data_IF_775415014019
#
_entry.id   IF_775415014019
#
_cell.length_a   1.000
_cell.length_b   1.000
_cell.length_c   1.000
_cell.angle_alpha   90.00
_cell.angle_beta   90.00
_cell.angle_gamma   90.00
#
_symmetry.space_group_name_H-M   'P 1'
#
loop_
_entity.id
_entity.type
_entity.pdbx_description
1 polymer ?
#
# COMPACT_ATOMS: atom_id res chain seq x y z
N UNK A 1 -5.39 51.25 -10.57
CA UNK A 1 -4.96 49.91 -9.68
C UNK A 1 -4.30 50.90 -8.47
N UNK A 2 -4.69 50.30 -7.45
CA UNK A 2 -4.19 50.74 -5.71
C UNK A 2 -2.71 50.09 -5.48
N UNK A 3 -1.72 50.82 -5.65
CA UNK A 3 -0.81 50.13 -5.22
C UNK A 3 -0.47 49.61 -3.56
N UNK A 4 -0.52 48.73 -3.45
CA UNK A 4 -0.86 48.02 -2.04
C UNK A 4 1.09 48.33 -1.78
N UNK A 5 1.65 49.54 -1.12
CA UNK A 5 3.21 49.23 -0.38
C UNK A 5 3.29 48.76 0.81
N UNK A 6 3.53 47.22 0.12
CA UNK A 6 4.16 46.47 1.16
C UNK A 6 5.47 46.31 2.07
N UNK A 7 5.04 46.79 3.55
CA UNK A 7 5.85 47.11 4.02
C UNK A 7 7.46 46.45 3.97
N UNK A 8 8.26 46.07 4.07
CA UNK A 8 9.23 45.03 4.07
C UNK A 8 9.15 44.20 5.39
N UNK A 9 9.00 45.12 6.58
CA UNK A 9 8.71 44.37 8.24
C UNK A 9 7.38 43.16 7.96
N UNK A 10 6.08 43.87 7.23
CA UNK A 10 4.97 42.79 7.17
C UNK A 10 5.42 41.74 6.33
N UNK A 11 6.40 41.78 5.37
CA UNK A 11 6.63 40.29 4.44
C UNK A 11 7.78 39.18 5.25
N UNK A 12 8.83 40.10 6.22
CA UNK A 12 9.91 38.98 7.22
C UNK A 12 8.08 38.52 8.09
N UNK A 13 7.66 39.28 8.41
CA UNK A 13 6.58 38.62 9.59
C UNK A 13 5.85 37.59 9.44
N UNK A 14 5.07 37.46 7.77
CA UNK A 14 4.81 36.37 7.49
C UNK A 14 5.16 34.88 6.99
N UNK A 15 6.91 35.71 6.17
CA UNK A 15 7.84 34.44 5.98
C UNK A 15 8.13 34.37 7.53
N UNK A 16 8.35 34.67 8.37
CA UNK A 16 8.77 34.24 9.70
C UNK A 16 7.73 33.34 10.68
N UNK A 17 5.82 33.24 10.19
CA UNK A 17 4.84 32.58 10.47
C UNK A 17 4.86 31.51 9.49
N UNK A 18 4.62 31.32 8.65
CA UNK A 18 4.77 30.19 7.70
C UNK A 18 6.34 29.25 8.03
N UNK A 19 7.78 29.75 8.30
CA UNK A 19 8.46 28.64 8.91
C UNK A 19 7.85 28.40 10.15
N UNK A 20 6.80 29.10 11.23
CA UNK A 20 7.16 28.56 12.29
C UNK A 20 5.81 27.33 12.10
N UNK A 21 5.11 27.76 11.14
CA UNK A 21 3.69 26.64 11.01
C UNK A 21 4.44 25.44 10.44
N UNK A 22 5.33 25.49 9.34
CA UNK A 22 5.86 24.58 8.79
C UNK A 22 6.78 23.69 9.80
N UNK A 23 7.36 24.18 10.75
CA UNK A 23 7.87 23.89 11.82
C UNK A 23 7.36 22.55 12.69
N UNK A 24 5.86 23.63 12.97
CA UNK A 24 5.20 22.75 14.08
C UNK A 24 4.26 21.59 13.41
N UNK A 25 4.24 21.60 12.03
CA UNK A 25 3.54 21.06 11.20
C UNK A 25 5.00 20.27 10.96
N UNK A 26 5.85 19.70 10.56
CA UNK A 26 6.58 18.66 10.86
C UNK A 26 7.30 18.24 12.23
N UNK A 27 6.93 18.81 13.36
CA UNK A 27 6.96 18.37 14.58
C UNK A 27 6.02 17.05 15.10
N UNK A 28 4.80 17.80 14.53
CA UNK A 28 2.99 17.21 15.30
C UNK A 28 3.71 15.80 14.24
N UNK A 29 3.60 16.16 12.87
CA UNK A 29 3.53 14.58 12.13
C UNK A 29 4.32 14.13 11.22
N UNK A 30 5.84 14.27 12.12
CA UNK A 30 6.99 13.81 11.41
C UNK A 30 7.51 12.86 12.61
N UNK A 31 8.05 13.87 13.64
CA UNK A 31 8.52 13.51 14.75
C UNK A 31 8.12 12.56 15.87
N UNK A 32 6.81 13.05 16.62
CA UNK A 32 5.92 12.75 17.33
C UNK A 32 5.28 11.24 17.02
N UNK A 33 4.95 10.82 15.82
CA UNK A 33 4.16 9.34 15.50
C UNK A 33 5.58 8.26 15.30
N UNK A 34 6.58 8.85 14.84
CA UNK A 34 8.14 8.44 14.75
C UNK A 34 8.51 7.90 16.11
N UNK A 35 8.82 8.47 17.42
CA UNK A 35 9.29 8.15 18.14
C UNK A 35 8.08 7.59 19.39
N UNK A 36 6.70 7.64 19.35
CA UNK A 36 5.91 7.12 19.74
C UNK A 36 6.37 5.57 19.60
N UNK A 37 6.33 5.30 17.67
CA UNK A 37 6.31 3.95 17.54
C UNK A 37 7.90 3.05 17.82
N UNK A 38 8.90 4.30 17.94
CA UNK A 38 10.35 3.86 18.12
C UNK A 38 10.13 3.40 19.66
N UNK A 39 9.44 3.92 20.51
CA UNK A 39 9.18 3.33 21.56
C UNK A 39 8.15 2.24 22.49
N UNK A 40 7.20 2.01 21.47
CA UNK A 40 6.21 0.79 21.82
C UNK A 40 6.98 -0.16 20.43
N UNK A 41 8.13 -0.03 19.79
CA UNK A 41 9.10 -1.25 19.29
C UNK A 41 10.23 -1.78 19.95
N UNK A 42 10.47 -0.47 21.04
CA UNK A 42 11.76 -0.36 22.08
C UNK A 42 11.35 -1.92 23.15
N UNK A 43 9.74 -1.27 23.66
CA UNK A 43 9.79 -1.80 24.71
C UNK A 43 9.42 -3.36 24.04
N UNK A 44 8.33 -3.69 22.96
CA UNK A 44 8.44 -4.86 22.25
C UNK A 44 9.88 -6.01 22.35
N UNK A 45 10.54 -5.35 22.04
CA UNK A 45 11.92 -5.76 21.92
C UNK A 45 12.24 -6.09 23.30
N UNK A 46 12.59 -5.52 24.50
CA UNK A 46 12.83 -6.01 25.29
C UNK A 46 12.07 -6.70 26.21
N UNK A 47 10.97 -6.91 25.92
CA UNK A 47 9.72 -8.04 26.52
C UNK A 47 10.33 -9.42 25.60
N UNK A 48 10.65 -9.26 24.40
CA UNK A 48 10.68 -10.71 23.94
C UNK A 48 12.09 -11.14 23.89
N UNK A 49 13.66 -10.03 24.38
CA UNK A 49 14.81 -10.41 24.13
C UNK A 49 15.76 -10.54 25.40
N UNK A 50 14.55 -10.81 26.60
CA UNK A 50 15.23 -11.43 27.71
C UNK A 50 16.50 -10.99 28.19
N UNK A 51 16.90 -10.26 28.03
CA UNK A 51 18.23 -9.66 29.34
C UNK A 51 19.41 -10.42 28.51
N UNK A 52 19.52 -10.24 27.65
CA UNK A 52 21.02 -11.23 27.19
C UNK A 52 21.79 -10.27 26.33
N UNK A 53 22.45 -9.40 26.42
CA UNK A 53 23.50 -9.04 26.04
C UNK A 53 25.34 -9.60 25.78
N UNK A 54 24.78 -10.82 25.50
CA UNK A 54 25.92 -11.54 24.48
C UNK A 54 25.74 -11.48 23.27
N UNK A 55 26.70 -11.06 22.46
CA UNK A 55 26.98 -11.67 20.91
C UNK A 55 26.99 -13.11 20.92
N UNK A 56 25.95 -13.40 20.06
CA UNK A 56 25.50 -14.72 20.19
C UNK A 56 26.49 -15.38 18.39
N UNK A 57 27.16 -16.32 18.90
CA UNK A 57 27.99 -16.98 17.92
C UNK A 57 27.35 -16.93 16.50
N UNK A 58 28.94 -16.51 15.30
CA UNK A 58 28.04 -16.52 14.33
C UNK A 58 26.99 -17.97 13.24
N UNK A 59 27.82 -18.99 14.21
CA UNK A 59 26.72 -20.35 13.96
C UNK A 59 25.21 -19.93 14.82
N UNK A 60 25.02 -19.92 15.96
CA UNK A 60 23.85 -19.85 16.74
C UNK A 60 22.95 -18.33 15.80
N UNK A 61 23.78 -17.32 15.12
CA UNK A 61 23.01 -16.29 14.89
C UNK A 61 22.35 -16.55 12.97
N UNK A 62 23.14 -17.58 12.35
CA UNK A 62 22.34 -18.39 11.11
C UNK A 62 21.42 -19.37 11.44
N UNK A 63 21.76 -20.07 12.36
CA UNK A 63 20.90 -21.14 12.83
C UNK A 63 19.61 -20.34 12.81
N UNK A 64 19.33 -19.06 13.76
CA UNK A 64 18.41 -18.49 13.84
C UNK A 64 17.73 -18.17 13.14
N UNK A 65 18.37 -16.99 11.81
CA UNK A 65 18.08 -17.10 10.25
C UNK A 65 17.09 -17.97 9.77
N UNK A 66 17.81 -19.20 9.39
CA UNK A 66 17.57 -20.37 8.99
C UNK A 66 15.60 -21.06 9.34
N UNK A 67 15.57 -21.13 10.79
CA UNK A 67 14.43 -21.23 11.36
C UNK A 67 13.32 -20.35 11.33
N UNK A 68 13.67 -18.73 10.97
CA UNK A 68 13.00 -17.98 11.02
C UNK A 68 12.32 -17.91 9.77
N UNK A 69 13.13 -18.05 8.44
CA UNK A 69 12.96 -17.92 7.46
C UNK A 69 12.29 -19.65 6.96
N UNK A 70 12.22 -20.94 7.94
CA UNK A 70 11.09 -21.92 7.77
C UNK A 70 9.62 -21.40 8.04
N UNK A 71 10.16 -20.56 9.83
CA UNK A 71 8.60 -20.45 10.00
C UNK A 71 7.38 -19.26 9.50
N UNK A 72 8.14 -18.27 8.51
CA UNK A 72 7.47 -17.77 7.56
C UNK A 72 7.38 -18.74 6.29
N UNK A 73 8.14 -19.05 5.79
CA UNK A 73 7.61 -19.82 5.10
C UNK A 73 6.62 -21.09 5.22
N UNK A 74 6.31 -21.17 6.23
CA UNK A 74 5.21 -22.10 7.01
C UNK A 74 4.16 -21.02 7.19
N UNK A 75 4.27 -20.43 7.66
CA UNK A 75 3.15 -19.09 8.02
C UNK A 75 2.10 -18.85 6.21
N UNK A 76 3.38 -18.63 5.22
CA UNK A 76 2.91 -18.34 3.62
C UNK A 76 2.20 -19.58 3.75
N UNK A 77 2.35 -20.65 3.68
CA UNK A 77 2.10 -22.30 2.80
C UNK A 77 0.63 -22.33 3.99
N UNK A 78 0.17 -22.15 5.11
CA UNK A 78 -0.78 -21.85 5.96
C UNK A 78 -1.25 -21.04 5.67
N UNK A 79 -1.06 -20.07 4.85
CA UNK A 79 -1.91 -18.64 4.69
C UNK A 79 -2.61 -19.18 3.17
N UNK A 80 -2.03 -19.91 2.09
CA UNK A 80 -2.29 -20.39 1.35
C UNK A 80 -3.64 -21.32 1.16
N UNK A 81 -2.88 -22.26 2.39
CA UNK A 81 -3.90 -23.41 2.55
C UNK A 81 -5.15 -22.63 3.49
N UNK A 82 -5.50 -21.69 4.18
CA UNK A 82 -6.13 -21.00 4.35
C UNK A 82 -7.20 -20.60 3.36
N UNK A 83 -6.80 -19.99 2.26
CA UNK A 83 -7.32 -19.61 1.19
C UNK A 83 -7.38 -19.97 0.45
N UNK A 84 -7.38 -21.25 0.19
CA UNK A 84 -7.61 -22.42 -1.19
C UNK A 84 -9.23 -22.90 -0.45
N UNK A 85 -9.33 -23.09 0.66
CA UNK A 85 -10.41 -23.12 1.74
C UNK A 85 -11.83 -21.92 0.88
N UNK A 86 -11.33 -20.64 0.74
CA UNK A 86 -12.44 -19.80 0.44
C UNK A 86 -12.57 -20.00 -1.04
N UNK A 87 -13.80 -19.30 -1.51
CA UNK A 87 -14.48 -19.48 -2.84
C UNK A 87 -14.16 -17.57 -3.18
N UNK A 88 -12.78 -17.37 -2.98
CA UNK A 88 -12.47 -15.94 -3.20
C UNK A 88 -11.35 -15.53 -3.56
N UNK A 89 -11.45 -15.02 -5.08
CA UNK A 89 -9.85 -14.44 -5.78
C UNK A 89 -9.19 -13.61 -4.46
N UNK A 90 -7.82 -14.07 -4.16
CA UNK A 90 -6.71 -13.49 -3.53
C UNK A 90 -5.58 -13.41 -4.37
N UNK A 91 -4.71 -12.14 -3.69
CA UNK A 91 -3.88 -11.64 -4.16
C UNK A 91 -2.49 -12.12 -3.38
N UNK A 92 -1.71 -12.41 -4.34
CA UNK A 92 -0.51 -13.18 -3.67
C UNK A 92 0.75 -12.17 -4.26
N UNK A 93 1.24 -11.45 -3.22
CA UNK A 93 2.75 -10.64 -3.52
C UNK A 93 4.18 -11.46 -3.60
N UNK A 94 4.93 -11.71 -4.42
CA UNK A 94 6.28 -12.43 -3.60
C UNK A 94 7.62 -11.42 -3.62
N UNK A 95 7.88 -10.79 -2.98
CA UNK A 95 8.61 -10.07 -3.19
C UNK A 95 9.90 -10.57 -3.44
N UNK A 96 10.12 -12.13 -2.83
CA UNK A 96 11.65 -12.50 -3.14
C UNK A 96 11.79 -13.01 -4.70
N UNK A 97 10.94 -13.38 -5.11
CA UNK A 97 11.05 -13.91 -6.84
C UNK A 97 10.22 -12.54 -7.77
N UNK A 98 9.73 -11.48 -6.77
CA UNK A 98 9.12 -10.42 -7.60
C UNK A 98 7.90 -10.43 -8.10
N UNK A 99 7.32 -11.10 -8.11
CA UNK A 99 5.80 -11.67 -8.76
C UNK A 99 4.67 -11.31 -8.22
N UNK A 100 3.67 -11.16 -8.79
CA UNK A 100 2.43 -10.84 -8.19
C UNK A 100 1.09 -11.71 -8.75
N UNK A 101 0.52 -12.45 -7.84
CA UNK A 101 -0.54 -13.23 -8.64
C UNK A 101 -1.63 -13.66 -8.06
N UNK A 102 -2.74 -13.61 -8.91
CA UNK A 102 -4.42 -14.27 -8.31
C UNK A 102 -3.99 -15.71 -8.42
N UNK A 103 -4.97 -16.22 -7.13
CA UNK A 103 -5.11 -17.15 -7.18
C UNK A 103 -6.61 -17.38 -6.58
N UNK A 104 -7.01 -18.66 -6.80
CA UNK A 104 -8.77 -18.68 -6.59
C UNK A 104 -8.75 -20.66 -6.09
N UNK A 105 -9.12 -20.91 -5.11
CA UNK A 105 -8.76 -22.34 -4.71
C UNK A 105 -7.60 -22.92 -4.31
N UNK A 106 -6.65 -22.80 -4.53
CA UNK A 106 -4.94 -22.81 -4.46
C UNK A 106 -4.64 -23.29 -5.64
N UNK A 107 -5.33 -22.18 -7.46
CA UNK A 107 -4.82 -22.56 -8.28
C UNK A 107 -4.63 -21.23 -8.67
N UNK A 108 -3.27 -21.10 -9.58
CA UNK A 108 -2.77 -19.87 -10.11
C UNK A 108 -3.89 -19.47 -11.06
N UNK A 109 -4.72 -17.98 -11.33
CA UNK A 109 -5.52 -17.61 -12.33
C UNK A 109 -4.63 -16.86 -13.49
N UNK A 110 -3.63 -16.30 -12.60
CA UNK A 110 -2.72 -14.85 -13.60
C UNK A 110 -1.53 -14.37 -12.69
N UNK A 111 -0.53 -14.24 -13.19
CA UNK A 111 1.08 -13.80 -12.85
C UNK A 111 1.62 -12.84 -13.20
N UNK A 112 1.69 -11.83 -12.91
CA UNK A 112 2.52 -10.75 -13.77
C UNK A 112 4.23 -10.50 -12.94
N UNK A 113 5.30 -10.22 -13.43
CA UNK A 113 6.28 -9.81 -12.72
C UNK A 113 6.09 -8.28 -11.98
N UNK A 114 6.95 -8.53 -10.97
CA UNK A 114 6.96 -7.01 -10.47
C UNK A 114 8.72 -6.29 -11.37
N UNK A 115 8.61 -5.27 -11.67
CA UNK A 115 9.93 -4.42 -12.21
C UNK A 115 10.27 -3.74 -11.22
N UNK A 116 9.88 -3.27 -9.59
CA UNK A 116 10.01 -2.46 -8.75
C UNK A 116 9.33 -2.58 -7.70
N UNK A 117 10.46 -2.70 -6.70
CA UNK A 117 10.18 -2.79 -5.15
C UNK A 117 10.72 -1.70 -4.31
N UNK A 118 9.54 -0.77 -3.49
CA UNK A 118 10.06 -0.23 -2.68
C UNK A 118 9.20 -0.34 -1.37
N UNK A 119 10.47 -0.14 -0.65
CA UNK A 119 9.98 -0.59 0.91
C UNK A 119 10.24 0.79 1.59
N UNK A 120 9.35 1.52 2.53
CA UNK A 120 9.32 2.63 3.04
C UNK A 120 10.62 2.59 4.08
N UNK A 121 11.38 3.24 4.58
CA UNK A 121 12.16 3.23 5.96
C UNK A 121 11.93 2.55 6.97
N UNK A 122 11.03 2.96 7.68
CA UNK A 122 10.01 2.50 8.70
C UNK A 122 10.27 0.90 9.05
N UNK A 123 9.31 0.14 7.56
CA UNK A 123 9.25 -1.47 7.26
C UNK A 123 10.94 -2.33 7.23
N UNK A 124 11.73 -1.32 6.91
CA UNK A 124 13.11 -1.72 6.49
C UNK A 124 13.87 -1.89 8.04
N UNK A 125 13.66 -0.96 9.02
CA UNK A 125 14.34 -0.93 10.36
C UNK A 125 13.48 -1.56 11.45
N UNK A 126 12.56 -2.15 11.09
CA UNK A 126 11.40 -3.01 11.85
C UNK A 126 12.20 -4.01 12.63
N UNK A 127 12.22 -4.51 13.58
CA UNK A 127 12.44 -6.52 13.57
C UNK A 127 12.05 -7.03 12.96
N UNK A 128 12.96 -8.36 12.80
CA UNK A 128 12.15 -9.00 12.35
C UNK A 128 11.29 -9.80 12.90
N UNK A 129 10.79 -9.85 13.82
CA UNK A 129 9.53 -10.72 14.77
C UNK A 129 8.50 -9.35 14.26
N UNK A 130 8.41 -8.28 14.65
CA UNK A 130 7.59 -6.90 14.20
C UNK A 130 6.85 -7.10 12.46
N UNK A 131 8.05 -7.48 11.46
CA UNK A 131 7.93 -7.34 9.99
C UNK A 131 6.94 -8.83 10.09
N UNK A 132 7.36 -9.98 10.66
CA UNK A 132 6.73 -11.06 10.32
C UNK A 132 5.23 -10.55 10.65
N UNK A 133 5.07 -10.33 11.75
CA UNK A 133 3.38 -9.98 12.59
C UNK A 133 2.78 -9.14 11.22
N UNK A 134 3.76 -8.47 10.81
CA UNK A 134 3.03 -7.44 9.42
C UNK A 134 2.04 -8.22 8.45
N UNK A 135 3.33 -9.35 8.27
CA UNK A 135 2.96 -10.34 6.93
C UNK A 135 2.26 -11.47 7.32
N UNK A 136 2.43 -11.70 8.78
CA UNK A 136 1.77 -13.17 9.03
C UNK A 136 0.10 -13.05 8.55
N UNK A 137 -0.16 -14.07 7.67
CA UNK A 137 -1.72 -14.35 7.39
C UNK A 137 -2.43 -14.30 6.29
N UNK A 138 -2.98 -14.15 5.97
CA UNK A 138 -4.03 -13.48 4.79
C UNK A 138 -5.00 -12.24 5.67
N UNK A 139 -4.12 -11.01 5.23
CA UNK A 139 -4.70 -10.04 5.56
C UNK A 139 -5.45 -9.72 4.38
N UNK A 140 -6.69 -9.12 4.74
CA UNK A 140 -7.97 -8.70 4.20
C UNK A 140 -7.95 -7.17 4.20
N UNK A 141 -8.24 -6.71 2.80
CA UNK A 141 -8.07 -5.00 2.53
C UNK A 141 -9.06 -4.48 3.54
N UNK A 142 -8.96 -3.16 4.07
CA UNK A 142 -10.22 -2.67 4.96
C UNK A 142 -10.97 -1.72 3.97
N UNK A 143 -9.92 -0.75 3.15
CA UNK A 143 -9.93 0.41 2.12
C UNK A 143 -9.30 0.33 1.35
N UNK A 144 -9.59 0.90 -0.27
CA UNK A 144 -8.82 0.69 -1.19
C UNK A 144 -9.16 2.06 -2.27
N UNK A 145 -8.23 2.22 -2.69
CA UNK A 145 -8.01 3.62 -3.13
C UNK A 145 -7.96 3.57 -4.64
N UNK A 146 -8.41 4.03 -6.07
CA UNK A 146 -7.84 3.46 -7.52
C UNK A 146 -8.06 4.58 -7.86
N UNK A 147 -6.95 4.79 -9.25
CA UNK A 147 -6.97 5.56 -10.53
C UNK A 147 -8.41 5.34 -11.04
N UNK A 148 -9.05 3.82 -11.47
CA UNK A 148 -9.80 3.25 -12.42
C UNK A 148 -10.66 2.32 -11.35
N UNK A 149 -12.34 2.40 -12.42
CA UNK A 149 -12.85 1.74 -11.81
C UNK A 149 -12.99 0.09 -11.90
N UNK A 150 -13.17 -0.79 -10.37
CA UNK A 150 -13.19 -1.92 -10.52
C UNK A 150 -14.05 -2.44 -11.48
N UNK A 151 -15.13 -2.04 -11.17
CA UNK A 151 -16.31 -2.58 -12.60
C UNK A 151 -16.60 -1.56 -13.64
N UNK A 152 -16.67 -1.54 -14.71
CA UNK A 152 -16.44 -0.30 -15.63
C UNK A 152 -17.79 -0.81 -16.16
N UNK A 153 -18.58 -0.08 -15.86
CA UNK A 153 -19.95 0.05 -16.73
C UNK A 153 -20.27 0.86 -17.66
N UNK A 154 -20.40 -0.08 -18.85
CA UNK A 154 -20.85 0.31 -20.18
C UNK A 154 -22.78 0.32 -20.75
N UNK A 155 -22.73 1.72 -20.34
CA UNK A 155 -24.22 2.43 -21.03
C UNK A 155 -24.42 2.36 -22.56
N UNK A 156 -25.21 1.19 -22.80
CA UNK A 156 -25.72 1.38 -23.60
C UNK A 156 -27.17 1.27 -24.36
N UNK A 157 -27.15 2.06 -25.20
CA UNK A 157 -28.71 2.47 -25.63
C UNK A 157 -28.94 0.99 -26.97
N UNK A 158 -30.47 0.98 -26.31
CA UNK A 158 -30.96 -0.13 -26.69
C UNK A 158 -30.89 0.08 -28.78
N UNK A 159 -30.75 -0.67 -29.44
CA UNK A 159 -30.58 -0.50 -30.82
C UNK A 159 -31.99 -0.58 -31.13
N UNK A 160 -32.59 0.47 -32.53
CA UNK A 160 -34.14 0.44 -32.64
C UNK A 160 -34.40 -0.59 -33.71
N UNK A 161 -33.49 -1.24 -34.34
CA UNK A 161 -33.64 -2.21 -35.52
C UNK A 161 -32.84 -3.47 -35.59
N UNK A 162 -32.64 -4.24 -36.19
CA UNK A 162 -31.82 -5.80 -36.05
C UNK A 162 -30.45 -4.84 -37.37
N UNK A 163 -30.60 -3.85 -38.07
CA UNK A 163 -30.00 -3.77 -38.80
C UNK A 163 -28.71 -2.89 -38.77
N UNK A 164 -29.62 -1.94 -37.00
CA UNK A 164 -28.96 -1.23 -36.31
C UNK A 164 -27.75 -2.05 -35.41
N UNK A 165 -27.89 -3.33 -35.05
CA UNK A 165 -27.84 -4.17 -33.80
C UNK A 165 -26.41 -4.59 -34.60
N UNK A 166 -26.40 -4.82 -35.48
CA UNK A 166 -25.15 -5.42 -36.66
C UNK A 166 -23.54 -4.56 -36.63
N UNK A 167 -23.95 -2.96 -36.49
CA UNK A 167 -23.09 -2.48 -36.96
C UNK A 167 -22.67 -1.72 -35.47
N UNK A 168 -23.30 -2.51 -34.14
CA UNK A 168 -22.69 -1.67 -32.85
C UNK A 168 -21.56 -2.09 -32.10
N UNK A 169 -20.15 -2.61 -32.66
CA UNK A 169 -19.45 -3.16 -31.85
C UNK A 169 -19.32 -2.24 -30.95
N UNK A 170 -19.16 -2.73 -29.68
CA UNK A 170 -19.19 -2.30 -28.20
C UNK A 170 -17.72 -1.61 -28.24
N UNK A 171 -17.98 0.23 -27.62
CA UNK A 171 -16.64 0.49 -27.64
C UNK A 171 -15.76 0.05 -26.53
N UNK A 172 -14.58 -0.11 -26.58
CA UNK A 172 -13.65 -0.76 -25.31
C UNK A 172 -13.42 0.45 -24.41
N UNK A 173 -13.70 -0.10 -23.10
CA UNK A 173 -13.52 0.81 -21.94
C UNK A 173 -12.03 1.96 -22.01
N UNK A 174 -12.49 3.05 -21.80
CA UNK A 174 -10.93 3.89 -22.28
C UNK A 174 -10.05 3.11 -21.09
N UNK A 175 -8.45 3.18 -22.01
CA UNK A 175 -7.55 2.22 -21.46
C UNK A 175 -6.77 3.56 -20.51
N UNK A 176 -7.19 3.58 -19.10
CA UNK A 176 -6.53 4.70 -18.19
C UNK A 176 -5.33 3.65 -17.48
N UNK A 177 -4.54 4.97 -16.98
CA UNK A 177 -3.53 5.10 -16.08
C UNK A 177 -4.12 3.80 -14.80
N UNK A 178 -3.35 3.07 -14.36
CA UNK A 178 -3.67 2.33 -13.06
C UNK A 178 -2.30 2.50 -11.75
N UNK A 179 -3.41 2.94 -10.91
CA UNK A 179 -2.73 3.52 -9.46
C UNK A 179 -3.73 2.39 -8.56
N UNK A 180 -3.35 1.84 -7.52
CA UNK A 180 -4.20 1.50 -6.53
C UNK A 180 -3.35 1.35 -5.32
N UNK A 181 -4.10 1.40 -4.42
CA UNK A 181 -3.87 1.43 -2.83
C UNK A 181 -4.52 0.67 -1.59
N UNK A 182 -4.51 -0.42 -1.03
CA UNK A 182 -4.58 -1.05 -0.37
C UNK A 182 -4.56 -0.61 0.87
N UNK A 183 -5.06 -0.55 1.96
CA UNK A 183 -4.97 -0.63 3.76
C UNK A 183 -5.49 -1.58 4.38
N UNK A 184 -4.60 -2.07 5.22
CA UNK A 184 -5.14 -3.10 6.01
C UNK A 184 -5.18 -2.64 7.78
N UNK A 185 -5.56 -3.10 8.32
CA UNK A 185 -5.73 -3.37 10.09
C UNK A 185 -4.32 -2.86 10.62
N UNK A 186 -3.47 -3.76 10.43
CA UNK A 186 -2.19 -3.38 11.09
C UNK A 186 -1.29 -2.13 10.76
N UNK A 187 -1.79 -1.30 9.88
CA UNK A 187 -1.10 -0.07 9.65
C UNK A 187 -0.25 -0.34 8.66
N UNK A 188 -0.53 -1.24 7.80
CA UNK A 188 0.53 -1.69 6.48
C UNK A 188 -0.46 -0.56 4.83
N UNK A 189 0.04 -0.29 4.57
CA UNK A 189 -0.07 -0.11 3.06
C UNK A 189 0.58 -0.90 1.84
N UNK A 190 -0.13 -1.34 0.98
CA UNK A 190 0.63 -1.85 -0.25
C UNK A 190 -0.59 -1.03 -1.47
N UNK A 191 0.61 -0.35 -2.24
CA UNK A 191 0.62 0.62 -3.73
C UNK A 191 0.99 -0.43 -4.79
N UNK A 192 0.01 -0.46 -5.73
CA UNK A 192 0.43 -1.12 -7.04
C UNK A 192 0.34 -0.13 -8.14
N UNK A 193 1.39 0.30 -8.10
CA UNK A 193 1.75 1.65 -9.79
C UNK A 193 2.11 0.74 -10.63
N UNK A 194 1.43 1.47 -11.70
CA UNK A 194 2.22 1.14 -13.23
C UNK A 194 3.59 1.56 -13.42
N UNK A 195 4.17 0.62 -13.90
CA UNK A 195 5.84 0.74 -14.49
C UNK A 195 5.69 1.77 -15.82
N UNK A 196 5.20 2.44 -16.67
CA UNK A 196 4.79 3.06 -17.87
C UNK A 196 4.65 4.68 -17.40
N UNK A 197 6.13 5.28 -17.30
CA UNK A 197 6.01 6.60 -17.31
C UNK A 197 5.06 7.41 -18.32
N UNK A 198 4.90 6.80 -19.19
CA UNK A 198 4.26 7.84 -20.48
C UNK A 198 2.31 7.40 -19.82
N UNK A 199 1.40 8.50 -19.56
CA UNK A 199 0.61 8.29 -19.39
C UNK A 199 -0.64 8.13 -20.61
N UNK A 200 -1.25 7.23 -20.48
CA UNK A 200 -1.99 6.29 -21.63
C UNK A 200 -3.36 7.51 -21.73
N UNK A 201 -4.13 7.64 -20.51
CA UNK A 201 -4.97 7.98 -19.60
C UNK A 201 -5.10 9.56 -19.34
N UNK A 202 -6.17 10.08 -19.20
CA UNK A 202 -6.51 11.43 -18.85
C UNK A 202 -5.54 11.70 -17.21
N UNK A 203 -4.53 12.56 -17.42
CA UNK A 203 -4.35 13.56 -16.61
C UNK A 203 -5.42 13.98 -15.41
N UNK A 204 -6.53 14.07 -15.41
CA UNK A 204 -7.20 14.01 -14.41
C UNK A 204 -7.53 12.46 -13.45
N UNK A 205 -7.46 11.65 -13.84
CA UNK A 205 -7.62 10.51 -13.16
C UNK A 205 -7.00 9.90 -12.23
N UNK A 206 -4.77 10.21 -12.73
CA UNK A 206 -4.07 10.49 -11.91
C UNK A 206 -4.01 11.69 -10.97
N UNK A 207 -4.49 12.64 -11.17
CA UNK A 207 -4.60 13.76 -10.07
C UNK A 207 -5.75 13.46 -8.88
N UNK A 208 -6.86 13.01 -9.58
CA UNK A 208 -8.06 12.53 -8.84
C UNK A 208 -7.58 11.52 -7.31
N UNK A 209 -6.74 10.69 -8.07
CA UNK A 209 -5.86 9.48 -7.06
C UNK A 209 -5.05 10.19 -6.22
N UNK A 210 -4.31 11.01 -6.97
CA UNK A 210 -3.26 11.58 -6.19
C UNK A 210 -3.93 12.42 -4.82
N UNK A 211 -4.77 13.06 -5.13
CA UNK A 211 -5.83 13.80 -4.27
C UNK A 211 -6.17 13.43 -2.96
N UNK A 212 -6.93 11.75 -3.47
CA UNK A 212 -7.42 11.11 -3.02
C UNK A 212 -6.98 10.69 -1.82
N UNK A 213 -5.51 9.73 -1.88
CA UNK A 213 -4.18 9.56 -1.40
C UNK A 213 -4.01 10.44 -0.74
N UNK A 214 -3.28 11.54 -1.03
CA UNK A 214 -3.31 12.80 0.15
C UNK A 214 -3.86 12.77 1.21
N UNK A 215 -5.62 13.11 0.56
CA UNK A 215 -6.21 13.32 2.03
C UNK A 215 -6.51 11.77 2.62
N UNK A 216 -6.17 10.89 2.55
CA UNK A 216 -6.46 9.61 3.30
C UNK A 216 -5.24 9.08 4.04
N UNK A 217 -3.45 9.91 3.85
CA UNK A 217 -2.28 10.04 4.64
C UNK A 217 -2.75 10.96 5.59
N UNK A 218 -3.25 12.10 5.22
CA UNK A 218 -3.70 13.25 6.26
C UNK A 218 -4.27 12.70 7.27
N UNK A 219 -5.85 12.07 6.99
CA UNK A 219 -6.88 12.15 7.85
C UNK A 219 -5.99 10.47 9.03
N UNK A 220 -5.48 9.77 8.42
CA UNK A 220 -4.89 8.80 9.00
C UNK A 220 -4.15 9.14 9.93
N UNK A 221 -2.88 10.05 9.81
CA UNK A 221 -2.18 10.65 10.45
C UNK A 221 -2.67 11.64 11.90
N UNK A 222 -4.02 12.45 11.55
CA UNK A 222 -4.58 13.17 12.27
C UNK A 222 -5.15 12.12 13.07
N UNK A 223 -5.65 11.38 13.02
CA UNK A 223 -6.24 10.41 13.85
C UNK A 223 -5.26 9.64 14.70
N UNK A 224 -3.84 9.42 14.39
CA UNK A 224 -2.92 9.41 14.99
C UNK A 224 -2.39 9.74 16.40
N UNK A 225 -3.01 11.11 16.03
CA UNK A 225 -2.96 12.23 16.93
C UNK A 225 -4.03 12.14 18.03
N UNK A 226 -4.78 11.65 18.02
CA UNK A 226 -6.12 11.88 18.59
C UNK A 226 -6.17 10.17 19.44
N UNK A 227 -5.68 9.33 18.83
CA UNK A 227 -6.04 7.77 19.45
C UNK A 227 -4.20 7.70 19.61
N UNK A 228 -4.23 7.86 21.00
CA UNK A 228 -2.84 6.80 21.83
C UNK A 228 -2.32 5.51 21.53
N UNK A 229 -3.57 4.92 21.00
CA UNK A 229 -3.23 3.13 21.09
C UNK A 229 -2.85 2.84 19.35
N UNK A 230 -3.93 3.59 18.73
CA UNK A 230 -3.16 3.52 16.94
C UNK A 230 -1.55 3.78 17.22
N UNK A 231 -0.99 3.06 16.25
CA UNK A 231 0.39 2.98 16.04
C UNK A 231 0.32 4.66 14.61
N UNK A 232 1.37 5.13 15.53
CA UNK A 232 1.12 6.14 14.80
C UNK A 232 1.89 6.41 13.49
N UNK A 233 2.63 4.98 12.56
CA UNK A 233 3.36 4.92 11.46
C UNK A 233 2.99 3.67 10.32
N UNK A 234 2.89 4.34 9.06
CA UNK A 234 2.20 3.53 8.08
C UNK A 234 2.97 2.62 7.41
N UNK A 235 3.25 1.46 7.73
CA UNK A 235 4.59 1.15 6.83
C UNK A 235 4.38 0.57 5.40
N UNK A 236 4.60 0.87 4.28
CA UNK A 236 4.40 0.78 3.42
C UNK A 236 5.27 0.32 2.14
N UNK A 237 4.76 -0.58 0.86
CA UNK A 237 5.04 -1.07 0.21
C UNK A 237 4.47 -0.92 -1.41
N UNK A 238 5.67 -0.08 -1.72
CA UNK A 238 5.27 -0.08 -3.34
C UNK A 238 5.78 -1.41 -4.45
N UNK A 239 4.64 -1.47 -5.32
CA UNK A 239 5.52 -2.54 -6.32
C UNK A 239 5.01 -1.67 -7.70
N UNK A 240 5.96 -2.11 -8.54
CA UNK A 240 5.28 -1.74 -10.39
C UNK A 240 5.28 -2.33 -10.86
N UNK A 241 4.04 -2.63 -11.38
CA UNK A 241 3.62 -3.90 -12.54
C UNK A 241 3.19 -3.65 -14.10
N UNK A 242 3.22 -3.71 -14.77
CA UNK A 242 2.86 -3.69 -16.42
C UNK A 242 1.53 -3.04 -16.06
N UNK A 243 1.38 -2.15 -16.98
CA UNK A 243 -0.41 -1.17 -16.82
C UNK A 243 -1.58 -2.40 -16.90
N UNK A 244 -1.13 -3.00 -18.11
CA UNK A 244 -2.25 -3.92 -18.20
C UNK A 244 -2.96 -4.97 -17.45
N UNK A 245 -1.42 -5.59 -16.52
CA UNK A 245 -1.69 -6.91 -15.72
C UNK A 245 -1.97 -6.15 -14.44
N UNK A 246 -1.39 -4.84 -13.88
CA UNK A 246 -1.75 -4.37 -12.70
C UNK A 246 -3.24 -3.86 -12.78
N UNK A 247 -4.02 -3.52 -13.86
CA UNK A 247 -5.57 -3.58 -14.17
C UNK A 247 -5.94 -4.79 -14.59
N UNK A 248 -5.70 -5.87 -14.99
CA UNK A 248 -6.01 -7.24 -15.16
C UNK A 248 -6.63 -7.32 -13.28
N UNK A 249 -5.20 -7.80 -12.74
CA UNK A 249 -5.31 -7.49 -11.20
C UNK A 249 -6.00 -7.04 -10.30
N UNK A 250 -6.29 -5.86 -10.67
CA UNK A 250 -7.00 -5.22 -10.01
C UNK A 250 -8.72 -5.32 -10.20
N UNK A 251 -8.81 -5.52 -11.36
CA UNK A 251 -10.40 -5.86 -11.37
C UNK A 251 -10.90 -6.63 -11.39
N UNK A 252 -9.64 -8.08 -11.35
CA UNK A 252 -9.96 -9.58 -10.76
C UNK A 252 -10.59 -9.92 -9.63
N UNK A 253 -10.28 -8.75 -8.81
CA UNK A 253 -9.86 -9.01 -7.23
C UNK A 253 -11.68 -8.51 -6.84
N UNK A 254 -11.94 -9.43 -5.98
CA UNK A 254 -13.20 -8.81 -5.12
C UNK A 254 -12.94 -7.92 -4.41
N UNK A 255 -14.64 -6.99 -3.77
CA UNK A 255 -14.38 -5.76 -3.33
C UNK A 255 -13.45 -5.60 -1.83
N UNK A 256 -13.72 -6.80 -1.40
CA UNK A 256 -12.34 -6.95 0.07
C UNK A 256 -11.36 -8.09 -0.25
N UNK A 257 -10.84 -8.11 -0.92
CA UNK A 257 -10.02 -8.74 -1.63
C UNK A 257 -8.75 -9.20 -0.52
N UNK A 258 -8.52 -10.57 -0.37
CA UNK A 258 -7.28 -10.88 1.02
C UNK A 258 -5.83 -10.96 0.10
N UNK A 259 -5.14 -10.46 0.78
CA UNK A 259 -3.70 -10.43 0.13
C UNK A 259 -2.75 -11.19 1.04
N UNK A 260 -2.00 -11.86 0.48
CA UNK A 260 -0.43 -12.37 0.78
C UNK A 260 0.56 -11.88 0.35
N UNK A 261 1.38 -11.34 1.21
CA UNK A 261 2.59 -11.31 1.27
C UNK A 261 4.07 -12.35 1.61
N UNK A 262 4.88 -12.71 0.85
CA UNK A 262 6.08 -12.98 1.11
C UNK A 262 7.18 -12.26 0.63
N UNK A 263 7.93 -12.26 1.61
CA UNK A 263 9.55 -11.70 1.71
C UNK A 263 10.65 -12.39 1.84
#
# INVERSE_FOLDING_TARGET
>A
MKNINISKKTIVVFLVIQVAIALLAFILFGLIPAHSEAGKISAIAELKSGGTDKELPKETLNLIKEVRASEHHEAYLRSTLKLSRTDSIALFIDLNDSLAFLSLKGVYLFQSKISKIKINKGLKKLPYFLRDSLYSGPIQVIEEISSIEKFPIVVKKAPKDTAEANQSAPALPIQNDVYVMFSFSNNMVIEIDQEEDELAGTRRAYRQYKRQYRRWFLSENISALFDPDRSGYIYHITIELPREDARSIYRALPLKPFVVVRY
#
